data_IF_751322794330
#
_entry.id   IF_751322794330
#
_cell.length_a   1.000
_cell.length_b   1.000
_cell.length_c   1.000
_cell.angle_alpha   90.00
_cell.angle_beta   90.00
_cell.angle_gamma   90.00
#
_symmetry.space_group_name_H-M   'P 1'
#
loop_
_entity.id
_entity.type
_entity.pdbx_description
1 polymer ?
#
# COMPACT_ATOMS: atom_id res chain seq x y z
N UNK A 1 15.41 11.44 39.20
CA UNK A 1 14.62 12.68 38.42
C UNK A 1 15.49 12.92 37.72
N UNK A 2 15.10 12.10 36.26
CA UNK A 2 16.43 13.61 35.02
C UNK A 2 15.12 13.45 34.06
N UNK A 3 15.45 14.63 33.59
CA UNK A 3 14.93 15.53 32.74
C UNK A 3 15.31 15.23 31.19
N UNK A 4 14.48 14.65 30.25
CA UNK A 4 15.14 14.53 28.84
C UNK A 4 14.42 15.29 27.63
N UNK A 5 15.27 16.41 26.62
CA UNK A 5 14.22 16.56 25.48
C UNK A 5 14.07 15.76 24.86
N UNK A 6 13.36 16.33 23.91
CA UNK A 6 12.71 15.60 22.97
C UNK A 6 13.77 15.03 21.53
N UNK A 7 13.54 14.19 20.71
CA UNK A 7 13.69 13.83 18.87
C UNK A 7 12.84 13.96 17.99
N UNK A 8 11.85 14.42 17.25
CA UNK A 8 11.90 14.25 16.01
C UNK A 8 11.88 13.33 15.43
N UNK A 9 11.54 11.31 15.64
CA UNK A 9 11.93 10.88 15.08
C UNK A 9 11.35 10.40 13.41
N UNK A 10 11.71 11.25 12.38
CA UNK A 10 11.29 11.11 11.08
C UNK A 10 11.91 9.26 10.68
N UNK A 11 10.81 8.46 10.43
CA UNK A 11 10.77 6.85 10.50
C UNK A 11 10.30 6.92 8.69
N UNK A 12 11.51 7.42 8.15
CA UNK A 12 11.69 6.81 6.56
C UNK A 12 12.24 5.77 6.43
N UNK A 13 11.83 4.59 6.44
CA UNK A 13 12.38 3.73 6.72
C UNK A 13 11.78 2.24 5.40
N UNK A 14 12.68 2.83 4.10
CA UNK A 14 12.83 2.22 2.76
C UNK A 14 11.79 0.33 3.20
N UNK A 15 11.28 0.49 2.08
CA UNK A 15 10.40 -1.10 2.07
C UNK A 15 11.50 -1.41 0.94
N UNK A 16 12.23 -2.26 1.27
CA UNK A 16 13.47 -2.89 -0.07
C UNK A 16 12.91 -4.42 -0.03
N UNK A 17 11.28 -5.23 0.36
CA UNK A 17 11.12 -6.04 -0.38
C UNK A 17 9.87 -6.46 -0.71
N UNK A 18 9.54 -5.78 -1.64
CA UNK A 18 7.68 -5.70 -1.73
C UNK A 18 7.84 -7.05 -2.67
N UNK A 19 6.15 -8.00 -2.72
CA UNK A 19 6.15 -8.92 -3.00
C UNK A 19 6.06 -8.82 -4.70
N UNK A 20 6.60 -9.23 -5.59
CA UNK A 20 6.93 -9.55 -7.13
C UNK A 20 5.36 -8.73 -7.68
N UNK A 21 5.18 -7.80 -8.02
CA UNK A 21 4.80 -7.21 -8.57
C UNK A 21 5.45 -6.94 -10.28
N UNK A 22 4.94 -8.33 -11.01
CA UNK A 22 5.48 -8.49 -12.04
C UNK A 22 5.23 -6.92 -13.41
N UNK A 23 6.03 -6.37 -13.46
CA UNK A 23 6.12 -5.03 -14.25
C UNK A 23 7.24 -4.21 -13.81
N UNK A 24 7.50 -3.54 -14.91
CA UNK A 24 8.30 -2.21 -15.14
C UNK A 24 7.66 -1.07 -13.91
N UNK A 25 6.93 -1.23 -13.32
CA UNK A 25 6.46 -0.25 -12.39
C UNK A 25 7.35 0.56 -12.01
N UNK A 26 7.43 2.02 -11.96
CA UNK A 26 8.19 2.30 -10.97
C UNK A 26 7.69 1.97 -9.51
N UNK A 27 8.59 2.01 -8.87
CA UNK A 27 9.01 2.06 -7.35
C UNK A 27 7.73 2.79 -6.22
N UNK A 28 7.53 3.78 -7.35
CA UNK A 28 6.48 5.00 -6.49
C UNK A 28 5.30 4.71 -6.49
N UNK A 29 5.07 4.00 -7.71
CA UNK A 29 3.72 3.50 -8.32
C UNK A 29 3.35 1.94 -7.00
N UNK A 30 3.98 1.45 -7.03
CA UNK A 30 4.35 0.41 -6.41
C UNK A 30 4.20 0.75 -4.46
N UNK A 31 4.45 1.55 -4.46
CA UNK A 31 4.47 2.39 -3.13
C UNK A 31 2.85 2.59 -2.56
N UNK A 32 2.53 3.20 -3.53
CA UNK A 32 1.20 3.51 -3.59
C UNK A 32 -0.17 2.34 -3.58
N UNK A 33 0.40 1.86 -4.67
CA UNK A 33 -0.57 0.20 -4.33
C UNK A 33 -0.81 -0.02 -2.98
N UNK A 34 0.49 -0.53 -2.44
CA UNK A 34 0.68 -0.89 -0.88
C UNK A 34 -0.08 0.31 -0.03
N UNK A 35 0.15 1.33 -0.24
CA UNK A 35 -0.34 2.14 0.99
C UNK A 35 -1.89 2.15 0.76
N UNK A 36 -2.31 2.16 -0.24
CA UNK A 36 -3.75 1.87 -0.51
C UNK A 36 -4.44 0.78 -0.06
N UNK A 37 -3.43 -0.26 0.07
CA UNK A 37 -4.00 -1.28 0.46
C UNK A 37 -4.26 -1.53 2.12
N UNK A 38 -3.37 -1.25 2.76
CA UNK A 38 -3.25 -0.60 3.81
C UNK A 38 -4.12 -0.13 4.70
N UNK A 39 -4.48 1.69 3.98
CA UNK A 39 -4.99 2.54 4.49
C UNK A 39 -6.92 2.47 4.01
N UNK A 40 -6.80 1.87 2.56
CA UNK A 40 -8.24 1.63 2.14
C UNK A 40 -8.85 0.45 1.63
N UNK A 41 -7.84 -0.31 1.34
CA UNK A 41 -8.36 -1.49 0.60
C UNK A 41 -9.14 -2.35 1.70
N UNK A 42 -8.45 -2.71 2.89
CA UNK A 42 -8.54 -3.23 3.99
C UNK A 42 -8.78 -2.46 4.97
N UNK A 43 -9.53 -1.41 4.88
CA UNK A 43 -10.05 -1.01 5.88
C UNK A 43 -10.94 -1.53 6.96
N UNK A 44 -11.27 -2.02 7.62
CA UNK A 44 -12.46 -2.46 8.40
C UNK A 44 -12.92 -4.02 7.63
N UNK A 45 -12.16 -4.38 6.43
CA UNK A 45 -12.14 -5.95 6.26
C UNK A 45 -11.03 -6.86 7.65
N UNK A 46 -12.35 -7.73 7.92
CA UNK A 46 -12.18 -8.91 8.39
C UNK A 46 -12.03 -10.45 7.93
N UNK A 47 -11.86 -10.21 6.76
CA UNK A 47 -11.23 -11.60 6.12
C UNK A 47 -9.69 -11.63 6.04
N UNK A 48 -9.38 -12.20 4.74
CA UNK A 48 -8.10 -12.33 4.03
C UNK A 48 -7.60 -10.95 3.61
N UNK A 49 -6.44 -10.30 3.95
CA UNK A 49 -5.64 -9.29 3.09
C UNK A 49 -6.17 -9.61 1.91
N UNK A 50 -6.22 -8.39 1.46
CA UNK A 50 -5.76 -8.02 -0.34
C UNK A 50 -4.48 -6.84 -0.26
N UNK A 51 -3.45 -7.26 -1.05
CA UNK A 51 -2.38 -7.81 -1.68
C UNK A 51 -2.38 -7.09 -3.10
N UNK A 52 -1.47 -5.60 -3.45
CA UNK A 52 -1.24 -5.59 -5.05
C UNK A 52 -0.61 -6.93 -5.57
N UNK A 53 -1.01 -7.47 -6.62
CA UNK A 53 -0.44 -8.03 -7.53
C UNK A 53 0.23 -7.55 -9.18
N UNK A 54 -0.39 -6.12 -9.78
CA UNK A 54 -0.50 -5.91 -10.96
C UNK A 54 -0.93 -4.71 -10.90
N UNK A 55 -0.08 -3.61 -11.77
CA UNK A 55 -0.39 -2.11 -11.74
C UNK A 55 -0.50 -1.73 -13.65
N UNK A 56 -1.98 -2.21 -13.54
CA UNK A 56 -2.78 -1.98 -15.76
C UNK A 56 -2.56 -1.08 -15.96
N UNK A 57 -2.46 -0.14 -15.39
CA UNK A 57 -2.08 1.38 -15.62
C UNK A 57 -2.44 2.36 -14.59
N UNK A 58 -0.91 3.82 -14.75
CA UNK A 58 -0.67 4.75 -14.23
C UNK A 58 -0.73 6.16 -15.35
N UNK A 59 -2.10 6.73 -14.94
CA UNK A 59 -2.17 8.29 -15.46
C UNK A 59 -1.52 9.34 -14.02
N UNK A 60 -0.51 10.51 -14.11
CA UNK A 60 -0.34 10.94 -13.66
C UNK A 60 -0.54 12.75 -14.36
N UNK A 61 -1.13 13.78 -13.97
CA UNK A 61 -1.55 14.96 -14.13
C UNK A 61 -1.51 15.82 -13.26
N UNK A 62 -0.15 16.69 -12.95
CA UNK A 62 0.08 17.65 -11.77
C UNK A 62 0.16 16.79 -10.83
N UNK A 63 -0.39 17.15 -9.81
CA UNK A 63 -0.21 16.28 -8.34
C UNK A 63 -1.01 15.68 -8.04
N UNK A 64 -2.02 15.02 -8.83
CA UNK A 64 -3.15 13.81 -8.87
C UNK A 64 -2.20 12.37 -9.88
N UNK A 65 -2.23 11.57 -8.82
CA UNK A 65 -1.74 9.90 -9.48
C UNK A 65 -2.87 9.14 -9.87
N UNK A 66 -3.51 9.04 -10.74
CA UNK A 66 -4.48 7.84 -10.96
C UNK A 66 -4.31 6.20 -11.48
N UNK A 67 -4.38 5.47 -10.54
CA UNK A 67 -3.95 3.74 -10.68
C UNK A 67 -5.17 2.68 -10.75
N UNK A 68 -4.42 2.15 -11.91
CA UNK A 68 -5.66 0.97 -12.06
C UNK A 68 -5.02 -0.12 -11.48
N UNK A 69 -5.27 -1.24 -10.40
CA UNK A 69 -4.42 -1.90 -9.65
C UNK A 69 -4.79 -3.41 -9.48
N UNK A 70 -4.67 -4.17 -9.90
CA UNK A 70 -5.16 -5.58 -9.53
C UNK A 70 -4.41 -6.01 -7.80
N UNK A 71 -5.28 -6.62 -6.90
CA UNK A 71 -5.45 -6.91 -5.74
C UNK A 71 -5.78 -8.38 -6.12
N UNK A 72 -4.92 -9.11 -5.14
CA UNK A 72 -5.62 -10.54 -4.83
C UNK A 72 -5.33 -10.95 -3.18
N UNK A 73 -6.45 -11.83 -2.55
CA UNK A 73 -5.61 -12.30 -1.41
C UNK A 73 -5.07 -13.03 -0.69
N UNK A 74 -4.39 -12.67 -0.21
CA UNK A 74 -3.48 -12.98 0.57
C UNK A 74 -3.13 -14.10 1.74
N UNK A 75 -2.47 -14.33 2.03
CA UNK A 75 -2.16 -15.54 3.70
C UNK A 75 -2.50 -14.55 5.01
N UNK A 76 -2.58 -13.41 4.73
CA UNK A 76 -2.81 -12.73 5.85
C UNK A 76 -4.05 -12.51 6.52
N UNK A 77 -4.23 -12.77 7.67
CA UNK A 77 -6.04 -11.54 8.17
C UNK A 77 -5.61 -11.42 9.77
N UNK A 78 -6.53 -10.69 9.67
CA UNK A 78 -7.00 -10.77 11.45
C UNK A 78 -6.55 -11.62 12.20
N UNK A 79 -7.40 -12.70 11.79
CA UNK A 79 -7.59 -14.19 12.05
C UNK A 79 -6.83 -14.36 12.58
N UNK A 80 -5.61 -14.21 11.91
CA UNK A 80 -3.85 -14.92 11.91
C UNK A 80 -2.86 -14.37 12.83
N UNK A 81 -3.90 -13.14 13.40
CA UNK A 81 -2.73 -12.14 13.82
C UNK A 81 -2.21 -10.90 13.29
N UNK A 82 -2.56 -10.97 11.99
CA UNK A 82 -1.75 -9.99 11.28
C UNK A 82 -2.57 -8.90 11.52
N UNK A 83 -1.94 -7.77 11.29
CA UNK A 83 -2.51 -5.88 11.20
C UNK A 83 -2.40 -5.33 9.79
N UNK A 84 -2.72 -4.36 9.87
CA UNK A 84 -2.10 -3.45 8.93
C UNK A 84 -1.66 -2.86 8.10
N UNK A 85 -0.38 -2.97 9.12
CA UNK A 85 1.28 -2.61 9.11
C UNK A 85 2.00 -3.96 8.37
N UNK A 86 1.33 -5.36 9.45
CA UNK A 86 1.86 -5.98 7.85
C UNK A 86 2.00 -5.91 6.35
N UNK A 87 0.55 -5.57 6.40
CA UNK A 87 0.59 -5.25 4.75
C UNK A 87 1.24 -3.86 4.35
N UNK A 88 1.49 -3.28 4.90
CA UNK A 88 2.46 -2.17 4.76
C UNK A 88 3.98 -2.61 4.51
N UNK A 89 4.50 -3.75 5.57
CA UNK A 89 5.57 -4.00 5.39
C UNK A 89 5.64 -5.15 4.24
N UNK A 90 4.89 -5.51 3.19
CA UNK A 90 4.86 -6.43 1.91
C UNK A 90 4.90 -7.76 2.85
N UNK A 91 4.87 -7.78 3.74
CA UNK A 91 5.01 -8.86 4.60
C UNK A 91 4.33 -10.20 4.19
N UNK A 92 2.75 -10.16 3.23
CA UNK A 92 1.63 -10.86 3.20
C UNK A 92 1.88 -11.55 1.78
N UNK A 93 2.14 -13.22 2.23
CA UNK A 93 2.32 -13.74 0.67
C UNK A 93 0.83 -13.61 0.21
N UNK A 94 0.87 -13.71 -1.42
CA UNK A 94 -0.10 -14.06 -1.94
C UNK A 94 -0.86 -15.32 -1.87
N UNK A 95 -1.89 -15.61 -1.11
CA UNK A 95 -2.56 -16.19 -1.38
C UNK A 95 -3.12 -16.96 -2.84
N UNK A 96 -2.24 -18.31 -4.00
CA UNK A 96 -2.69 -18.43 -4.84
C UNK A 96 -3.72 -19.37 -5.13
N UNK A 97 -4.00 -18.79 -6.51
CA UNK A 97 -5.69 -18.94 -6.22
C UNK A 97 -7.12 -18.10 -5.54
N UNK A 98 -6.75 -17.61 -4.89
CA UNK A 98 -7.64 -16.52 -4.18
C UNK A 98 -8.49 -15.62 -5.32
N UNK A 99 -9.40 -15.09 -4.74
CA UNK A 99 -9.78 -13.88 -5.47
C UNK A 99 -9.52 -12.80 -5.84
N UNK A 100 -9.27 -12.06 -6.83
CA UNK A 100 -9.06 -10.75 -7.49
C UNK A 100 -9.88 -9.88 -7.49
N UNK A 101 -9.73 -8.60 -7.44
CA UNK A 101 -10.65 -7.26 -7.08
C UNK A 101 -8.96 -5.90 -7.76
N UNK A 102 -9.87 -5.34 -9.16
CA UNK A 102 -8.98 -4.26 -9.42
C UNK A 102 -10.31 -3.33 -9.04
N UNK A 103 -9.54 -2.45 -8.67
CA UNK A 103 -9.76 -0.77 -8.22
C UNK A 103 -8.71 -0.25 -8.76
N UNK A 104 -9.42 1.20 -8.75
CA UNK A 104 -9.17 2.15 -9.43
C UNK A 104 -8.70 3.15 -7.80
N UNK A 105 -7.39 3.72 -7.77
CA UNK A 105 -6.96 4.73 -7.14
C UNK A 105 -6.39 5.84 -7.48
N UNK A 106 -7.26 6.92 -6.54
CA UNK A 106 -6.60 8.38 -6.83
C UNK A 106 -5.92 8.50 -5.66
N UNK A 107 -4.37 9.09 -6.21
CA UNK A 107 -3.56 9.91 -5.29
C UNK A 107 -3.39 11.18 -5.26
N UNK A 108 -3.62 11.92 -4.54
CA UNK A 108 -3.01 13.47 -4.28
C UNK A 108 -1.60 13.45 -3.48
N UNK A 109 -0.89 14.38 -3.99
CA UNK A 109 0.43 14.73 -3.81
C UNK A 109 0.47 16.51 -3.10
N UNK A 110 0.53 16.73 -1.93
CA UNK A 110 0.64 17.72 -1.82
C UNK A 110 2.70 18.20 -1.78
N UNK A 111 3.19 19.58 -2.17
CA UNK A 111 4.22 19.91 -2.11
C UNK A 111 5.58 19.23 -2.95
N UNK A 112 4.82 18.48 -4.12
CA UNK A 112 6.04 17.69 -4.95
C UNK A 112 7.07 16.83 -3.94
N UNK A 113 6.86 16.14 -2.87
CA UNK A 113 7.67 14.99 -2.27
C UNK A 113 6.23 13.97 -2.30
N UNK A 114 6.92 12.66 -1.96
CA UNK A 114 6.52 11.04 -2.20
C UNK A 114 5.54 10.71 -1.22
N UNK A 115 5.13 11.66 -0.12
CA UNK A 115 4.05 11.43 0.68
C UNK A 115 2.59 11.83 0.02
N UNK A 116 1.78 10.72 0.11
CA UNK A 116 0.21 10.93 -0.27
C UNK A 116 -0.87 11.31 0.39
N UNK A 117 -1.39 12.54 0.39
CA UNK A 117 -1.98 12.95 1.37
C UNK A 117 -3.63 12.70 1.54
N UNK A 118 -3.74 11.99 0.06
CA UNK A 118 -5.02 11.09 0.24
C UNK A 118 -5.11 10.19 -0.53
N UNK A 119 -5.49 8.65 -0.23
CA UNK A 119 -5.57 7.78 -1.05
C UNK A 119 -7.22 7.14 -1.23
N UNK A 120 -7.95 7.57 -2.45
CA UNK A 120 -9.24 7.25 -2.53
C UNK A 120 -9.05 5.86 -3.36
N UNK A 121 -10.29 4.74 -3.20
CA UNK A 121 -10.54 3.87 -3.84
C UNK A 121 -12.32 3.94 -4.47
N UNK A 122 -12.11 3.62 -6.04
CA UNK A 122 -13.40 3.77 -6.52
C UNK A 122 -13.29 2.55 -7.47
#
# INVERSE_FOLDING_TARGET
MFKAFGFFVICIVGCNVAAPIHGDADDELLGLAWEAAATSVNAGNSGKFWVPIEIQSSERSGSVTNLVVVFQESWCSPSEGNDLEDVCESMCPVYYGGAKATYRITATETNGGSDFDSVRIE
#
